data_IF_688954151316
#
_entry.id   IF_688954151316
#
_cell.length_a   1.000
_cell.length_b   1.000
_cell.length_c   1.000
_cell.angle_alpha   90.00
_cell.angle_beta   90.00
_cell.angle_gamma   90.00
#
_symmetry.space_group_name_H-M   'P 1'
#
loop_
_entity.id
_entity.type
_entity.pdbx_description
1 polymer ?
#
# COMPACT_ATOMS: atom_id res chain seq x y z
N UNK A 1 0.90 -33.72 2.84
CA UNK A 1 0.76 -32.25 3.17
C UNK A 1 1.03 -31.41 2.26
N UNK A 2 -0.12 -30.52 1.66
CA UNK A 2 0.52 -29.51 0.91
C UNK A 2 1.41 -28.74 1.75
N UNK A 3 2.44 -28.27 0.94
CA UNK A 3 3.58 -27.67 1.00
C UNK A 3 2.64 -26.16 1.82
N UNK A 4 3.41 -25.73 3.14
CA UNK A 4 3.08 -24.55 3.60
C UNK A 4 2.76 -23.07 2.75
N UNK A 5 1.36 -22.67 2.41
CA UNK A 5 2.11 -21.14 1.21
C UNK A 5 2.98 -20.72 1.34
N UNK A 6 3.40 -20.21 -0.22
CA UNK A 6 4.36 -19.01 0.13
C UNK A 6 4.18 -17.61 -0.71
N UNK A 7 4.19 -16.67 0.10
CA UNK A 7 3.67 -15.04 -0.24
C UNK A 7 5.08 -14.32 -0.47
N UNK A 8 5.13 -13.20 -1.07
CA UNK A 8 5.96 -12.30 -1.85
C UNK A 8 5.41 -11.41 -1.26
N UNK A 9 6.01 -10.50 -0.34
CA UNK A 9 5.70 -9.31 0.56
C UNK A 9 6.93 -8.10 -0.13
N UNK A 10 6.62 -7.18 -1.04
CA UNK A 10 7.39 -6.95 -2.24
C UNK A 10 7.12 -5.07 -1.33
N UNK A 11 8.24 -4.49 -0.46
CA UNK A 11 8.36 -3.60 0.44
C UNK A 11 8.76 -2.34 -0.96
N UNK A 12 8.63 -0.89 -0.57
CA UNK A 12 9.30 0.19 -0.98
C UNK A 12 9.50 1.07 0.19
N UNK A 13 9.36 0.33 1.36
CA UNK A 13 10.19 1.28 2.90
C UNK A 13 10.38 0.24 4.11
N UNK A 14 11.50 0.46 4.71
CA UNK A 14 11.67 -0.66 5.53
C UNK A 14 10.81 -0.51 6.65
N UNK A 15 10.01 0.39 6.91
CA UNK A 15 9.40 0.78 8.24
C UNK A 15 8.23 0.04 7.86
N UNK A 16 7.77 -0.74 6.77
CA UNK A 16 6.46 -1.43 6.47
C UNK A 16 7.02 -2.93 6.42
N UNK A 17 7.93 -3.15 6.59
CA UNK A 17 8.35 -4.36 6.79
C UNK A 17 8.07 -5.29 8.19
N UNK A 18 8.26 -5.03 9.64
CA UNK A 18 8.19 -5.07 10.71
C UNK A 18 6.93 -5.91 11.26
N UNK A 19 5.94 -4.16 10.64
CA UNK A 19 4.37 -4.44 10.58
C UNK A 19 3.51 -5.65 10.10
N UNK A 20 4.28 -5.66 8.81
CA UNK A 20 3.41 -6.42 7.80
C UNK A 20 4.07 -8.10 8.30
N UNK A 21 5.22 -8.12 8.89
CA UNK A 21 5.58 -9.16 9.05
C UNK A 21 5.01 -9.95 10.96
N UNK A 22 4.30 -8.84 11.35
CA UNK A 22 3.75 -9.07 12.46
C UNK A 22 2.12 -9.64 12.31
N UNK A 23 1.58 -8.74 11.53
CA UNK A 23 0.18 -8.93 11.20
C UNK A 23 0.27 -10.51 10.50
N UNK A 24 0.99 -10.55 9.51
CA UNK A 24 0.99 -12.39 9.46
C UNK A 24 1.59 -13.39 10.33
N UNK A 25 1.53 -13.02 11.08
CA UNK A 25 2.06 -13.89 12.38
C UNK A 25 1.09 -13.97 13.04
N UNK A 26 0.38 -12.88 13.55
CA UNK A 26 -0.95 -13.34 13.79
C UNK A 26 -2.24 -13.59 13.30
N UNK A 27 -2.43 -13.39 12.28
CA UNK A 27 -3.14 -14.06 11.03
C UNK A 27 -3.36 -15.37 10.07
N UNK A 28 -2.38 -15.52 10.10
CA UNK A 28 -1.20 -16.14 9.26
C UNK A 28 0.10 -16.76 9.61
N UNK A 29 0.26 -17.71 10.66
CA UNK A 29 1.71 -18.11 10.95
C UNK A 29 1.94 -19.17 10.01
N UNK A 30 1.43 -19.94 9.59
CA UNK A 30 1.83 -20.77 8.55
C UNK A 30 2.46 -20.49 7.27
N UNK A 31 1.96 -18.80 6.79
CA UNK A 31 2.34 -18.78 5.95
C UNK A 31 3.99 -18.50 5.73
N UNK A 32 4.55 -19.22 4.56
CA UNK A 32 5.86 -18.66 4.68
C UNK A 32 6.25 -17.25 3.56
N UNK A 33 6.59 -16.36 4.62
CA UNK A 33 6.92 -15.12 4.01
C UNK A 33 7.86 -14.60 3.31
N UNK A 34 8.22 -14.07 2.25
CA UNK A 34 9.27 -14.02 1.13
C UNK A 34 9.35 -12.23 1.32
N UNK A 35 10.02 -11.52 1.99
CA UNK A 35 10.34 -10.21 1.96
C UNK A 35 11.62 -9.16 0.63
N UNK A 36 11.09 -8.58 0.26
CA UNK A 36 11.61 -7.91 -1.06
C UNK A 36 11.63 -6.76 -0.62
N UNK A 37 12.81 -6.36 -0.32
CA UNK A 37 12.68 -4.61 -0.02
C UNK A 37 13.57 -4.22 -1.22
N UNK A 38 13.14 -3.38 -1.75
CA UNK A 38 13.61 -2.37 -2.70
C UNK A 38 13.56 -0.65 -1.35
N UNK A 39 14.14 -0.45 -1.14
CA UNK A 39 14.57 0.92 -0.21
C UNK A 39 14.98 2.25 -0.87
N UNK A 40 14.86 2.30 -2.38
CA UNK A 40 14.58 3.64 -3.14
C UNK A 40 13.74 3.81 -4.17
N UNK A 41 12.75 2.88 -3.98
CA UNK A 41 11.78 3.19 -4.68
C UNK A 41 10.48 4.52 -4.40
N UNK A 42 10.08 4.33 -3.13
CA UNK A 42 9.08 5.69 -2.18
C UNK A 42 10.05 6.94 -3.23
N UNK A 43 11.61 7.10 -2.41
CA UNK A 43 12.57 7.96 -2.56
C UNK A 43 12.80 8.48 -4.25
N UNK A 44 12.70 7.27 -4.92
CA UNK A 44 12.16 7.65 -6.34
C UNK A 44 11.78 8.11 -7.16
N UNK A 45 10.13 7.81 -6.23
CA UNK A 45 9.15 8.50 -6.82
C UNK A 45 8.94 9.65 -6.18
N UNK A 46 9.28 10.11 -4.96
CA UNK A 46 9.49 11.28 -4.87
C UNK A 46 10.15 12.72 -5.09
N UNK A 47 11.14 12.09 -6.01
CA UNK A 47 12.38 12.79 -7.15
C UNK A 47 11.60 12.96 -7.91
N UNK A 48 10.88 11.91 -8.60
CA UNK A 48 10.58 12.07 -10.00
C UNK A 48 9.45 13.36 -10.39
N UNK A 49 9.70 13.64 -11.08
CA UNK A 49 8.88 14.67 -12.20
C UNK A 49 7.40 14.18 -13.33
N UNK A 50 8.68 12.94 -13.73
CA UNK A 50 7.29 12.48 -14.43
C UNK A 50 6.16 11.66 -13.47
N UNK A 51 6.17 11.19 -12.34
CA UNK A 51 5.57 10.34 -11.46
C UNK A 51 5.80 8.51 -11.58
N UNK A 52 5.04 8.24 -11.86
CA UNK A 52 5.04 6.40 -12.15
C UNK A 52 4.99 6.56 -13.61
N UNK A 53 6.30 6.50 -14.10
CA UNK A 53 6.51 6.40 -15.67
C UNK A 53 6.88 4.86 -15.79
N UNK A 54 7.16 4.55 -17.06
CA UNK A 54 7.58 2.91 -18.27
C UNK A 54 8.53 2.41 -17.24
N UNK A 55 9.34 3.54 -16.88
CA UNK A 55 10.94 3.04 -15.94
C UNK A 55 10.28 2.54 -14.64
N UNK A 56 9.77 3.08 -13.67
CA UNK A 56 9.16 2.55 -12.47
C UNK A 56 7.92 1.38 -12.79
N UNK A 57 7.50 1.24 -13.88
CA UNK A 57 6.60 0.27 -13.93
C UNK A 57 7.12 -1.03 -14.20
N UNK A 58 8.14 -1.18 -15.28
CA UNK A 58 9.12 -1.77 -15.86
C UNK A 58 9.93 -2.32 -14.18
N UNK A 59 10.12 -1.75 -13.27
CA UNK A 59 10.88 -1.84 -12.38
C UNK A 59 10.00 -2.95 -11.40
N UNK A 60 8.81 -2.44 -11.22
CA UNK A 60 7.49 -3.28 -10.27
C UNK A 60 7.74 -4.71 -10.73
N UNK A 61 7.60 -4.95 -12.43
CA UNK A 61 7.75 -6.05 -12.85
C UNK A 61 8.92 -7.25 -13.14
N UNK A 62 9.83 -6.31 -12.98
CA UNK A 62 11.08 -6.63 -12.24
C UNK A 62 11.47 -7.57 -11.06
N UNK A 63 10.77 -6.39 -10.09
CA UNK A 63 10.46 -7.02 -8.62
C UNK A 63 9.80 -8.50 -8.83
N UNK A 64 8.55 -8.18 -9.08
CA UNK A 64 7.49 -9.49 -9.18
C UNK A 64 8.10 -10.68 -9.80
N UNK A 65 8.68 -10.05 -10.86
CA UNK A 65 9.27 -11.68 -11.84
C UNK A 65 10.46 -12.84 -11.12
N UNK A 66 10.88 -11.37 -10.26
CA UNK A 66 12.04 -12.25 -9.16
C UNK A 66 10.99 -12.85 -8.64
N UNK A 67 10.76 -12.21 -7.50
CA UNK A 67 9.95 -12.79 -6.27
C UNK A 67 8.67 -14.57 -6.74
N UNK A 68 8.46 -14.00 -8.18
CA UNK A 68 7.46 -15.02 -8.77
C UNK A 68 8.67 -16.77 -9.80
N UNK A 69 9.52 -15.75 -9.39
CA UNK A 69 10.86 -17.36 -9.87
C UNK A 69 11.34 -18.04 -8.54
N UNK A 70 10.83 -17.66 -7.47
CA UNK A 70 11.28 -18.77 -5.91
C UNK A 70 9.89 -19.13 -5.71
N UNK A 71 8.75 -18.96 -6.09
CA UNK A 71 8.04 -20.16 -6.31
C UNK A 71 7.13 -19.88 -5.28
N UNK A 72 6.53 -18.45 -4.90
CA UNK A 72 5.43 -17.65 -4.42
C UNK A 72 4.34 -18.19 -5.02
N UNK A 73 3.18 -18.24 -4.02
CA UNK A 73 2.12 -18.27 -4.85
C UNK A 73 1.18 -17.39 -4.52
N UNK A 74 1.39 -16.03 -4.48
CA UNK A 74 1.01 -14.96 -4.72
C UNK A 74 2.04 -13.86 -3.97
N UNK A 75 1.61 -12.56 -4.12
CA UNK A 75 2.32 -11.16 -4.12
C UNK A 75 1.32 -10.32 -3.35
N UNK A 76 2.05 -9.94 -2.42
CA UNK A 76 1.18 -8.28 -1.44
C UNK A 76 2.60 -7.55 -1.65
N UNK A 77 1.82 -6.55 -2.17
CA UNK A 77 2.83 -5.40 -2.06
C UNK A 77 2.73 -4.45 -1.40
N UNK A 78 3.28 -3.52 -0.62
CA UNK A 78 3.03 -2.91 0.62
C UNK A 78 3.47 -1.44 1.05
N UNK A 79 3.26 -0.93 -0.15
CA UNK A 79 3.29 0.39 -0.18
C UNK A 79 2.28 0.85 -1.44
N UNK A 80 1.54 2.32 -0.60
CA UNK A 80 0.21 2.34 -1.36
C UNK A 80 0.23 3.74 -2.39
N UNK A 81 1.28 3.84 -3.00
CA UNK A 81 1.60 4.67 -3.76
C UNK A 81 1.65 4.34 -5.28
N UNK A 82 1.99 2.69 -5.70
CA UNK A 82 2.63 2.14 -6.66
C UNK A 82 1.27 1.93 -7.19
N UNK A 83 -0.25 2.03 -7.33
CA UNK A 83 -1.28 1.52 -7.95
C UNK A 83 -1.06 0.86 -9.54
N UNK A 84 -1.36 2.37 -9.74
CA UNK A 84 -0.66 1.57 -11.49
C UNK A 84 0.64 1.23 -11.94
N UNK A 85 1.35 0.76 -11.39
CA UNK A 85 2.21 -0.33 -11.32
C UNK A 85 2.15 -1.97 -10.95
N UNK A 86 1.23 -1.40 -9.87
CA UNK A 86 0.83 -3.22 -9.34
C UNK A 86 0.12 -3.96 -10.35
N UNK A 87 -0.99 -3.05 -10.98
CA UNK A 87 -2.03 -2.95 -11.95
C UNK A 87 -1.18 -3.46 -13.12
N UNK A 88 -0.28 -2.96 -13.51
CA UNK A 88 0.46 -3.71 -14.86
C UNK A 88 1.48 -5.00 -14.31
N UNK A 89 1.52 -4.98 -13.34
CA UNK A 89 2.01 -6.64 -13.11
C UNK A 89 0.83 -7.60 -12.45
N UNK A 90 -0.10 -7.26 -12.03
CA UNK A 90 -1.79 -7.90 -11.95
C UNK A 90 -2.06 -8.56 -13.45
N UNK A 91 -1.73 -7.37 -14.29
CA UNK A 91 -2.38 -7.94 -15.71
C UNK A 91 -1.10 -8.97 -16.52
N UNK A 92 0.46 -8.81 -15.98
CA UNK A 92 0.99 -9.60 -16.65
C UNK A 92 1.07 -10.84 -16.14
N UNK A 93 0.55 -11.17 -14.98
CA UNK A 93 0.42 -12.65 -14.41
C UNK A 93 -1.10 -13.04 -13.88
N UNK A 94 -1.88 -12.91 -14.74
CA UNK A 94 -3.19 -12.75 -14.49
C UNK A 94 -3.80 -14.39 -13.75
N UNK A 95 -3.08 -15.37 -13.26
CA UNK A 95 -3.38 -16.56 -12.88
C UNK A 95 -2.79 -16.39 -11.07
N UNK A 96 -2.60 -15.19 -11.52
CA UNK A 96 -1.57 -15.22 -9.65
C UNK A 96 -2.19 -14.38 -8.99
N UNK A 97 -2.53 -14.21 -7.96
CA UNK A 97 -2.97 -13.58 -7.19
C UNK A 97 -2.40 -12.49 -6.70
N UNK A 98 -1.63 -11.00 -7.33
CA UNK A 98 -1.10 -9.83 -6.90
C UNK A 98 -1.70 -8.67 -6.10
N UNK A 99 -1.65 -8.18 -5.09
CA UNK A 99 -2.59 -7.33 -4.32
C UNK A 99 -1.57 -6.70 -4.30
N UNK A 100 -2.54 -5.11 -4.36
CA UNK A 100 -2.48 -3.95 -3.52
C UNK A 100 -2.28 -3.72 -2.22
N UNK A 101 -1.03 -3.06 -1.74
CA UNK A 101 -1.69 -3.11 -0.04
C UNK A 101 -2.81 -1.89 0.88
N UNK A 102 -3.84 -1.63 -0.39
CA UNK A 102 -5.15 -0.57 0.24
C UNK A 102 -6.58 -1.48 -0.36
N UNK A 103 -6.63 -2.75 -1.14
CA UNK A 103 -7.45 -3.18 -1.33
C UNK A 103 -8.46 -3.38 -0.23
N UNK A 104 -8.34 -4.05 0.07
CA UNK A 104 -9.03 -4.66 1.76
C UNK A 104 -9.09 -3.05 2.42
N UNK A 105 -8.72 -2.56 2.65
CA UNK A 105 -8.74 -1.07 3.73
C UNK A 105 -10.12 -0.48 2.74
N UNK A 106 -9.91 -0.72 1.42
CA UNK A 106 -10.35 0.25 0.52
C UNK A 106 -12.20 -0.04 0.71
N UNK A 107 -12.27 -1.94 0.69
CA UNK A 107 -13.46 -2.66 0.29
C UNK A 107 -13.84 -2.21 1.97
N UNK A 108 -13.58 -1.82 3.11
CA UNK A 108 -14.32 -2.02 4.68
C UNK A 108 -14.89 -0.99 4.43
N UNK A 109 -13.61 0.21 3.95
CA UNK A 109 -14.17 1.64 3.83
C UNK A 109 -15.77 1.78 3.73
N UNK A 110 -15.68 1.62 2.48
CA UNK A 110 -17.08 1.26 1.20
C UNK A 110 -17.90 0.76 2.17
N UNK A 111 -17.85 -0.66 2.44
CA UNK A 111 -18.70 -1.38 3.12
C UNK A 111 -19.56 -0.15 4.64
N UNK A 112 -18.13 -0.10 5.01
CA UNK A 112 -19.00 0.80 6.78
C UNK A 112 -19.66 2.48 6.11
N UNK A 113 -19.09 2.90 4.73
CA UNK A 113 -19.72 4.24 4.65
C UNK A 113 -21.31 3.83 3.97
N UNK A 114 -21.47 2.67 3.09
CA UNK A 114 -23.13 2.27 2.74
C UNK A 114 -23.68 2.03 3.70
N UNK A 115 -23.57 1.27 5.07
CA UNK A 115 -24.27 0.93 6.27
C UNK A 115 -24.76 2.01 7.09
N UNK A 116 -24.15 3.11 6.92
CA UNK A 116 -24.29 4.25 8.09
C UNK A 116 -25.62 5.97 7.42
N UNK A 117 -25.62 5.15 5.87
CA UNK A 117 -26.97 5.75 5.20
C UNK A 117 -26.51 7.41 5.19
N UNK A 118 -25.06 7.61 5.33
CA UNK A 118 -24.36 8.62 4.95
C UNK A 118 -24.08 8.88 3.66
N UNK A 119 -24.02 10.28 3.27
CA UNK A 119 -23.05 10.35 2.14
C UNK A 119 -21.92 9.75 1.58
N UNK A 120 -21.52 8.93 0.61
CA UNK A 120 -20.61 7.92 0.30
C UNK A 120 -19.19 8.84 0.74
N UNK A 121 -18.76 9.63 1.56
CA UNK A 121 -17.99 10.38 1.71
C UNK A 121 -16.58 9.56 2.53
N UNK A 122 -15.49 9.82 2.13
CA UNK A 122 -14.60 8.59 3.11
C UNK A 122 -13.37 9.63 2.98
N UNK A 123 -12.94 10.08 4.09
CA UNK A 123 -11.51 10.58 4.16
C UNK A 123 -10.22 9.93 4.01
N UNK A 124 -9.40 9.79 2.95
CA UNK A 124 -8.03 9.62 3.39
C UNK A 124 -6.98 9.78 3.61
N UNK A 125 -6.54 9.73 4.74
CA UNK A 125 -5.02 10.15 5.35
C UNK A 125 -4.06 9.44 4.82
N UNK A 126 -3.18 10.26 4.39
CA UNK A 126 -2.07 9.20 4.19
C UNK A 126 -0.80 10.33 4.92
N UNK A 127 0.28 10.04 5.21
CA UNK A 127 1.99 10.56 5.14
C UNK A 127 2.67 10.38 4.29
N UNK A 128 2.32 9.85 3.00
CA UNK A 128 3.02 9.95 1.66
C UNK A 128 2.67 10.92 0.70
N UNK A 129 2.59 11.95 0.17
CA UNK A 129 2.08 12.46 -0.87
C UNK A 129 2.10 11.90 -1.90
N UNK A 130 3.02 10.87 -2.31
CA UNK A 130 2.44 10.26 -3.58
C UNK A 130 1.08 8.88 -4.07
N UNK A 131 0.86 8.41 -2.44
CA UNK A 131 0.25 7.92 -2.40
C UNK A 131 -1.95 8.51 -2.72
N UNK A 132 -1.51 10.13 -2.08
CA UNK A 132 -2.87 10.57 -2.44
C UNK A 132 -2.95 10.98 -3.87
N UNK A 133 -1.90 10.96 -4.82
CA UNK A 133 -2.14 10.80 -6.30
C UNK A 133 -2.59 9.57 -6.89
N UNK A 134 -2.43 8.60 -6.18
CA UNK A 134 -2.76 7.42 -7.02
C UNK A 134 -3.85 6.66 -6.69
N UNK A 135 -4.32 6.82 -4.94
CA UNK A 135 -4.79 6.00 -4.64
C UNK A 135 -6.35 6.34 -4.69
N UNK A 136 -7.05 7.68 -4.83
CA UNK A 136 -8.23 7.80 -4.95
C UNK A 136 -8.98 7.24 -5.96
N UNK A 137 -8.22 6.67 -7.08
CA UNK A 137 -8.53 5.95 -8.47
C UNK A 137 -8.84 4.74 -8.21
N UNK A 138 -8.59 4.24 -7.05
CA UNK A 138 -8.80 2.77 -6.47
C UNK A 138 -10.25 2.43 -5.43
N UNK A 139 -10.81 3.42 -5.16
CA UNK A 139 -12.23 4.01 -4.94
C UNK A 139 -13.15 3.45 -5.86
N UNK A 140 -14.13 2.97 -5.86
CA UNK A 140 -15.68 3.05 -6.20
C UNK A 140 -16.16 5.04 -7.03
N UNK A 141 -16.03 4.97 -8.25
CA UNK A 141 -16.91 6.30 -8.53
C UNK A 141 -17.87 7.07 -8.03
N UNK A 142 -18.82 6.09 -7.09
CA UNK A 142 -19.69 6.63 -6.42
C UNK A 142 -19.53 7.24 -5.10
N UNK A 143 -17.88 6.81 -4.25
CA UNK A 143 -17.89 7.25 -3.41
C UNK A 143 -17.02 8.90 -3.47
N UNK A 144 -17.18 9.79 -2.41
CA UNK A 144 -16.40 10.87 -2.55
C UNK A 144 -15.39 10.58 -1.42
N UNK A 145 -13.54 10.87 -2.28
CA UNK A 145 -12.83 10.32 -1.71
C UNK A 145 -12.21 11.76 -1.46
N UNK A 146 -12.28 12.00 0.42
CA UNK A 146 -11.67 13.38 0.87
C UNK A 146 -10.14 13.11 1.49
N UNK A 147 -8.62 13.33 0.30
CA UNK A 147 -7.60 13.23 0.55
C UNK A 147 -6.75 14.30 1.28
N UNK A 148 -6.51 13.53 2.62
CA UNK A 148 -5.47 14.45 3.42
C UNK A 148 -4.30 13.95 3.58
N UNK A 149 -3.25 14.75 3.76
CA UNK A 149 -1.81 14.41 3.94
C UNK A 149 -1.36 15.08 5.20
N UNK A 150 -1.32 14.23 6.14
CA UNK A 150 -0.40 13.96 7.46
C UNK A 150 1.25 14.84 7.17
N UNK A 151 0.80 16.16 7.35
CA UNK A 151 2.33 16.44 6.60
C UNK A 151 3.55 16.24 7.48
N UNK A 152 4.49 15.77 7.41
CA UNK A 152 5.37 15.51 8.13
C UNK A 152 5.69 14.02 8.94
N UNK A 153 4.69 13.66 8.97
CA UNK A 153 4.51 12.14 9.41
C UNK A 153 5.22 11.03 9.62
N UNK A 154 5.41 11.06 8.14
CA UNK A 154 6.68 10.13 7.53
C UNK A 154 7.79 10.22 7.93
N UNK A 155 8.34 11.75 7.71
CA UNK A 155 9.40 12.18 8.19
C UNK A 155 9.76 12.00 9.96
N UNK A 156 8.84 12.04 10.56
CA UNK A 156 9.09 11.55 12.32
C UNK A 156 9.11 10.17 12.48
N UNK A 157 8.04 9.57 11.46
CA UNK A 157 8.40 7.97 11.82
C UNK A 157 9.98 7.58 11.52
N UNK A 158 10.16 8.28 10.02
CA UNK A 158 11.34 7.88 9.91
C UNK A 158 12.58 8.10 10.50
N UNK A 159 12.40 8.85 11.76
CA UNK A 159 13.35 9.72 12.14
C UNK A 159 13.00 8.43 13.80
N UNK A 160 12.45 7.70 13.91
CA UNK A 160 11.73 7.02 15.28
C UNK A 160 11.02 7.69 15.81
N UNK A 161 10.27 8.92 15.93
CA UNK A 161 9.27 9.27 16.73
C UNK A 161 8.22 9.03 15.89
N UNK A 162 7.51 7.93 16.73
CA UNK A 162 5.78 7.37 16.32
C UNK A 162 4.98 8.15 17.48
N UNK A 163 5.20 9.04 18.15
CA UNK A 163 4.25 9.45 18.85
C UNK A 163 3.64 11.05 17.85
N UNK A 164 4.83 11.15 17.70
CA UNK A 164 4.86 12.82 16.83
C UNK A 164 3.85 11.94 15.11
N UNK A 165 4.64 10.83 14.76
CA UNK A 165 4.03 10.14 13.61
C UNK A 165 2.20 10.37 13.77
N UNK A 166 1.69 9.64 15.01
CA UNK A 166 0.25 9.22 15.26
C UNK A 166 -0.27 10.77 15.61
N UNK A 167 0.37 11.79 16.44
CA UNK A 167 -0.06 13.18 16.68
C UNK A 167 -0.81 13.81 15.08
N UNK A 168 0.07 13.25 14.09
CA UNK A 168 -0.09 14.51 13.06
C UNK A 168 -1.22 13.63 12.45
N UNK A 169 -0.98 12.32 12.27
CA UNK A 169 -1.67 11.55 11.82
C UNK A 169 -3.76 12.48 12.13
N UNK A 170 -3.71 12.04 13.30
CA UNK A 170 -5.19 12.10 13.67
C UNK A 170 -5.54 13.70 13.69
N UNK A 171 -4.30 14.73 13.68
CA UNK A 171 -4.86 15.96 13.38
C UNK A 171 -5.40 16.65 11.76
N UNK A 172 -4.75 15.49 11.05
CA UNK A 172 -5.35 15.55 9.55
C UNK A 172 -6.03 14.92 9.90
N UNK A 173 -6.61 13.61 10.39
CA UNK A 173 -8.24 12.79 10.21
C UNK A 173 -9.11 13.97 10.63
N UNK A 174 -8.82 15.03 11.18
CA UNK A 174 -9.56 16.03 11.63
C UNK A 174 -9.65 17.16 11.45
N UNK A 175 -8.94 17.05 10.43
CA UNK A 175 -8.93 18.43 9.15
C UNK A 175 -10.11 17.63 7.58
N UNK A 176 -10.31 16.52 8.02
CA UNK A 176 -10.93 15.88 7.02
C UNK A 176 -12.60 15.88 7.01
N UNK A 177 -12.91 16.45 8.81
CA UNK A 177 -14.43 16.22 9.14
C UNK A 177 -15.13 17.76 9.07
N UNK A 178 -14.17 19.11 9.05
CA UNK A 178 -14.58 20.10 8.87
C UNK A 178 -15.22 20.15 7.49
#
# INVERSE_FOLDING_TARGET
MDAAPRVALIHALSLSVAPVNAEFERVWPECVRMNLLDDSLSADLARSAAGLDDRMTARFVALAAYAIGTGVQGVLFTCSAFGPCIDAVAARWPDLAVLKPNEAMIDDAVRAAATEGRSRRIGLVATFAPALASMPAEFPACVEVIPVLAEGALAALSAGDALTHDRLAVEAARSAHA
#
